data_IF_374498826539
#
_entry.id   IF_374498826539
#
_cell.length_a   1.000
_cell.length_b   1.000
_cell.length_c   1.000
_cell.angle_alpha   90.00
_cell.angle_beta   90.00
_cell.angle_gamma   90.00
#
_symmetry.space_group_name_H-M   'P 1'
#
loop_
_entity.id
_entity.type
_entity.pdbx_description
1 polymer ?
#
# COMPACT_ATOMS: atom_id res chain seq x y z
N UNK A 1 -11.14 -1.84 -4.65
CA UNK A 1 -10.06 -1.98 -3.57
C UNK A 1 -9.33 -0.59 -2.96
N UNK A 2 -8.74 -0.73 -2.05
CA UNK A 2 -7.47 0.45 -1.29
C UNK A 2 -6.26 0.38 -2.28
N UNK A 3 -5.94 1.92 -2.24
CA UNK A 3 -5.01 2.24 -3.54
C UNK A 3 -3.92 3.04 -2.65
N UNK A 4 -2.54 3.06 -2.79
CA UNK A 4 -2.12 4.34 -2.72
C UNK A 4 -1.36 5.54 -3.20
N UNK A 5 -2.44 5.22 -4.85
CA UNK A 5 -2.45 6.79 -5.54
C UNK A 5 -3.45 7.81 -4.57
N UNK A 6 -4.70 7.07 -4.01
CA UNK A 6 -5.57 7.77 -3.36
C UNK A 6 -5.44 8.02 -2.31
N UNK A 7 -3.98 8.31 -1.87
CA UNK A 7 -4.11 8.05 -0.19
C UNK A 7 -4.98 7.22 1.08
N UNK A 8 -5.75 5.89 0.24
CA UNK A 8 -5.94 5.27 1.22
C UNK A 8 -4.86 3.66 1.08
N UNK A 9 -4.18 3.47 0.65
CA UNK A 9 -3.21 1.96 0.82
C UNK A 9 -3.76 1.60 2.44
N UNK A 10 -3.26 0.41 2.18
CA UNK A 10 -3.20 -0.82 3.24
C UNK A 10 -2.18 0.06 4.84
N UNK A 11 -1.14 0.62 4.07
CA UNK A 11 0.31 1.04 5.04
C UNK A 11 0.45 2.61 4.66
N UNK A 12 -0.89 3.84 4.51
CA UNK A 12 -0.42 4.57 3.79
C UNK A 12 0.43 5.78 5.00
N UNK A 13 -0.14 5.36 6.44
CA UNK A 13 1.00 6.41 7.18
C UNK A 13 2.45 6.03 7.09
N UNK A 14 2.23 4.74 7.14
CA UNK A 14 4.04 4.38 7.14
C UNK A 14 4.62 4.61 5.41
N UNK A 15 3.67 4.08 4.36
CA UNK A 15 3.83 5.23 3.17
C UNK A 15 4.71 6.71 3.62
N UNK A 16 3.97 7.74 3.98
CA UNK A 16 4.20 8.75 4.16
C UNK A 16 5.47 9.14 5.33
N UNK A 17 6.07 8.28 5.96
CA UNK A 17 6.64 8.58 6.58
C UNK A 17 8.10 8.54 5.52
N UNK A 18 7.83 7.16 5.02
CA UNK A 18 8.70 6.47 4.22
C UNK A 18 9.28 7.58 2.86
N UNK A 19 7.99 8.30 2.36
CA UNK A 19 8.12 9.33 1.30
C UNK A 19 9.12 10.41 2.21
N UNK A 20 8.94 11.05 3.53
CA UNK A 20 9.99 12.06 3.98
C UNK A 20 10.85 11.47 3.75
N UNK A 21 11.57 10.41 3.84
CA UNK A 21 13.20 10.18 3.98
C UNK A 21 13.48 10.10 2.36
N UNK A 22 12.90 10.21 1.61
CA UNK A 22 13.26 10.30 0.45
C UNK A 22 13.81 11.81 -0.61
N UNK A 23 14.55 12.21 -0.57
CA UNK A 23 15.11 13.31 -1.12
C UNK A 23 14.62 13.79 -2.70
N UNK A 24 14.02 14.74 -2.68
CA UNK A 24 13.44 15.62 -4.45
C UNK A 24 14.72 14.73 -5.51
N UNK A 25 15.96 14.22 -5.69
CA UNK A 25 16.21 14.20 -6.19
C UNK A 25 17.67 13.37 -6.09
N UNK A 26 18.12 12.51 -6.58
CA UNK A 26 19.32 11.40 -6.11
C UNK A 26 18.62 9.82 -5.52
N UNK A 27 19.41 8.80 -4.78
CA UNK A 27 19.48 7.78 -4.65
C UNK A 27 19.26 7.71 -3.28
N UNK A 28 19.44 6.69 -2.25
CA UNK A 28 19.20 6.70 -1.22
C UNK A 28 20.03 5.67 -0.81
N UNK A 29 20.77 4.78 -1.49
CA UNK A 29 21.20 3.82 -0.88
C UNK A 29 22.33 3.48 0.52
N UNK A 30 22.58 4.65 0.36
CA UNK A 30 23.42 5.04 1.85
C UNK A 30 22.21 5.53 3.21
N UNK A 31 21.22 5.06 2.34
CA UNK A 31 20.69 5.47 4.09
C UNK A 31 19.86 3.56 3.92
N UNK A 32 20.40 2.78 3.05
CA UNK A 32 19.93 1.31 2.72
C UNK A 32 19.27 0.69 1.64
N UNK A 33 19.11 -0.82 1.50
CA UNK A 33 19.14 -1.24 -0.19
C UNK A 33 17.21 -1.07 -0.11
N UNK A 34 16.54 -1.45 0.68
CA UNK A 34 15.12 -1.57 1.14
C UNK A 34 14.79 -0.25 0.40
N UNK A 35 14.78 0.98 1.34
CA UNK A 35 14.66 2.44 1.01
C UNK A 35 14.94 2.49 -0.54
N UNK A 36 15.84 2.04 -1.19
CA UNK A 36 15.96 2.80 -2.21
C UNK A 36 15.40 1.42 -2.94
N UNK A 37 15.24 0.10 -2.66
CA UNK A 37 13.75 -0.10 -3.68
C UNK A 37 12.56 0.57 -3.63
N UNK A 38 12.22 0.71 -2.74
CA UNK A 38 11.40 1.49 -2.23
C UNK A 38 10.94 2.79 -2.87
N UNK A 39 11.67 3.64 -2.77
CA UNK A 39 11.58 4.40 -3.96
C UNK A 39 11.77 4.55 -5.07
N UNK A 40 12.63 3.57 -5.56
CA UNK A 40 12.35 3.12 -7.52
C UNK A 40 11.07 2.34 -7.49
N UNK A 41 10.55 1.53 -6.46
CA UNK A 41 9.07 0.74 -6.58
C UNK A 41 7.96 2.42 -7.07
N UNK A 42 8.04 3.46 -6.33
CA UNK A 42 6.78 4.54 -6.09
C UNK A 42 7.19 4.61 -7.83
N UNK A 43 8.33 4.88 -8.09
CA UNK A 43 8.44 5.40 -9.58
C UNK A 43 7.88 4.59 -10.62
N UNK A 44 7.46 3.53 -10.37
CA UNK A 44 6.96 1.97 -11.31
C UNK A 44 5.74 2.39 -11.05
N UNK A 45 5.61 2.38 -9.70
CA UNK A 45 3.68 2.66 -8.95
C UNK A 45 3.46 3.80 -10.08
N UNK A 46 3.71 4.79 -9.96
CA UNK A 46 3.68 6.49 -10.64
C UNK A 46 3.42 5.57 -12.20
N UNK A 47 4.48 5.35 -12.97
CA UNK A 47 4.74 5.47 -14.51
C UNK A 47 3.34 4.04 -14.65
N UNK A 48 3.29 3.16 -13.55
CA UNK A 48 1.52 2.29 -14.22
C UNK A 48 0.12 3.10 -14.74
N UNK A 49 0.03 4.64 -13.45
CA UNK A 49 -1.01 5.55 -13.48
C UNK A 49 -0.73 6.39 -15.08
N UNK A 50 0.16 6.88 -14.48
CA UNK A 50 0.46 7.93 -15.64
C UNK A 50 1.24 7.81 -17.54
N UNK A 51 1.76 6.53 -17.59
CA UNK A 51 2.37 6.05 -18.47
C UNK A 51 2.01 4.67 -18.86
N UNK A 52 1.22 3.82 -18.29
CA UNK A 52 0.59 2.94 -18.18
C UNK A 52 2.26 1.77 -18.38
N UNK A 53 3.27 2.04 -17.67
CA UNK A 53 4.69 1.45 -17.41
C UNK A 53 5.61 1.94 -18.73
N UNK A 54 5.26 2.43 -19.92
CA UNK A 54 6.05 2.74 -21.23
C UNK A 54 7.32 3.04 -20.40
N UNK A 55 7.61 3.85 -19.23
CA UNK A 55 9.25 4.18 -19.13
C UNK A 55 10.25 3.13 -18.38
N UNK A 56 9.28 2.37 -18.03
CA UNK A 56 9.46 1.02 -16.35
C UNK A 56 9.12 0.13 -16.31
N UNK A 57 8.63 -0.51 -17.63
CA UNK A 57 8.29 -2.29 -18.10
C UNK A 57 9.39 -2.76 -17.24
N UNK A 58 10.60 -2.43 -18.17
CA UNK A 58 11.61 -3.19 -17.29
C UNK A 58 12.28 -3.76 -16.00
N UNK A 59 11.54 -2.66 -15.23
CA UNK A 59 11.92 -2.70 -13.60
C UNK A 59 10.47 -3.33 -12.95
N UNK A 60 9.36 -3.83 -12.97
CA UNK A 60 8.39 -3.92 -12.66
C UNK A 60 8.32 -5.01 -12.12
N UNK A 61 8.90 -6.29 -12.62
CA UNK A 61 9.64 -7.29 -12.03
C UNK A 61 10.67 -7.31 -11.22
N UNK A 62 11.52 -6.77 -11.27
CA UNK A 62 12.54 -6.66 -10.15
C UNK A 62 12.32 -5.98 -8.95
N UNK A 63 11.47 -4.61 -8.89
CA UNK A 63 10.89 -3.74 -8.07
C UNK A 63 9.69 -4.69 -7.34
N UNK A 64 8.78 -5.00 -8.10
CA UNK A 64 7.31 -5.44 -7.40
C UNK A 64 7.09 -6.85 -7.49
N UNK A 65 7.68 -7.85 -8.07
CA UNK A 65 8.45 -8.71 -8.14
C UNK A 65 6.79 -9.93 -9.09
N UNK A 66 6.02 -8.69 -9.54
CA UNK A 66 4.44 -9.06 -10.64
C UNK A 66 5.44 -8.56 -11.65
N UNK A 67 4.00 -8.72 -12.95
CA UNK A 67 4.32 -8.00 -14.32
C UNK A 67 3.03 -8.16 -14.62
N UNK A 68 2.68 -7.80 -15.79
CA UNK A 68 0.92 -7.52 -16.26
C UNK A 68 1.48 -9.24 -17.22
N UNK A 69 2.29 -9.64 -17.61
CA UNK A 69 2.71 -11.06 -18.60
C UNK A 69 2.04 -11.95 -17.50
N UNK A 70 2.14 -11.72 -16.13
CA UNK A 70 1.72 -12.89 -15.40
C UNK A 70 0.01 -13.04 -15.37
N UNK A 71 -0.55 -11.85 -15.64
CA UNK A 71 -1.91 -12.32 -15.67
C UNK A 71 -2.52 -12.43 -17.46
N UNK A 72 -1.54 -12.01 -17.97
CA UNK A 72 -1.69 -12.35 -19.79
C UNK A 72 -2.08 -11.00 -20.67
N UNK A 73 -2.01 -9.75 -19.79
CA UNK A 73 -2.07 -8.82 -20.15
C UNK A 73 -0.68 -8.44 -21.10
N UNK A 74 -0.73 -7.62 -22.08
CA UNK A 74 0.09 -7.05 -23.01
C UNK A 74 0.21 -5.88 -22.61
N UNK A 75 1.46 -5.50 -22.41
CA UNK A 75 2.22 -4.14 -22.16
C UNK A 75 1.40 -2.86 -23.20
N UNK A 76 0.65 -3.06 -24.65
CA UNK A 76 0.27 -2.31 -25.43
C UNK A 76 -1.17 -2.18 -25.62
N UNK A 77 -2.12 -2.97 -24.19
CA UNK A 77 -3.12 -3.17 -24.15
C UNK A 77 -3.67 -1.90 -23.41
N UNK A 78 -4.87 -1.48 -23.34
CA UNK A 78 -5.62 -1.03 -21.88
C UNK A 78 -6.12 -1.88 -20.51
N UNK A 79 -5.80 -3.14 -20.59
CA UNK A 79 -6.01 -4.50 -19.68
C UNK A 79 -5.09 -4.08 -18.88
N UNK A 80 -3.98 -3.33 -18.83
CA UNK A 80 -3.34 -2.39 -17.36
C UNK A 80 -3.75 -2.28 -16.36
N UNK A 81 -5.36 -1.69 -16.34
CA UNK A 81 -5.74 -1.31 -15.42
C UNK A 81 -6.96 -2.76 -14.87
N UNK A 82 -6.70 -3.68 -15.42
CA UNK A 82 -7.42 -4.87 -14.70
C UNK A 82 -6.97 -5.42 -13.82
N UNK A 83 -8.47 -5.22 -12.56
CA UNK A 83 -8.76 -5.39 -11.38
C UNK A 83 -7.64 -6.63 -10.32
N UNK A 84 -7.89 -7.55 -11.26
CA UNK A 84 -6.43 -9.03 -10.53
C UNK A 84 -4.65 -8.39 -10.43
N UNK A 85 -4.75 -7.94 -12.02
CA UNK A 85 -3.14 -7.15 -11.71
C UNK A 85 -2.91 -6.26 -10.79
N UNK A 86 -3.55 -4.64 -10.73
CA UNK A 86 -3.93 -3.90 -9.53
C UNK A 86 -4.47 -4.48 -8.16
N UNK A 87 -4.41 -5.28 -8.18
CA UNK A 87 -4.30 -6.34 -6.72
C UNK A 87 -3.23 -6.99 -6.65
N UNK A 88 -2.65 -7.40 -7.27
CA UNK A 88 -1.34 -7.86 -6.88
C UNK A 88 -0.12 -7.03 -7.21
N UNK A 89 -0.07 -5.65 -7.61
CA UNK A 89 0.33 -4.30 -7.37
C UNK A 89 0.35 -3.80 -6.17
N UNK A 90 -0.46 -3.57 -5.78
CA UNK A 90 -1.07 -2.97 -4.59
C UNK A 90 -0.27 -3.99 -3.14
N UNK A 91 -0.70 -5.21 -3.34
CA UNK A 91 0.21 -6.42 -2.57
C UNK A 91 1.56 -6.23 -2.83
N UNK A 92 2.18 -5.78 -4.19
CA UNK A 92 3.51 -5.77 -3.81
C UNK A 92 4.35 -4.71 -3.24
N UNK A 93 3.73 -3.35 -3.31
CA UNK A 93 3.53 -2.44 -2.55
C UNK A 93 3.59 -2.62 -1.07
N UNK A 94 2.77 -2.89 -0.67
CA UNK A 94 2.96 -3.53 0.57
C UNK A 94 3.84 -3.62 1.06
N UNK A 95 4.13 -4.89 0.46
CA UNK A 95 5.52 -5.60 0.86
C UNK A 95 6.77 -5.04 0.57
N UNK A 96 6.84 -3.88 -0.25
CA UNK A 96 8.02 -3.08 -0.24
C UNK A 96 8.05 -1.71 0.83
N UNK A 97 6.95 -1.36 1.07
CA UNK A 97 6.43 -0.78 2.30
C UNK A 97 6.95 -0.72 3.62
N UNK A 98 6.17 -2.52 3.93
CA UNK A 98 6.85 -3.35 5.16
C UNK A 98 8.21 -3.45 5.11
N UNK A 99 8.91 -3.97 4.06
CA UNK A 99 10.31 -3.99 3.84
C UNK A 99 11.34 -2.73 4.21
N UNK A 100 11.30 -1.80 3.70
CA UNK A 100 11.71 -0.44 3.58
C UNK A 100 11.42 -0.01 5.52
N UNK A 101 9.93 -0.05 5.62
CA UNK A 101 10.09 0.25 7.43
C UNK A 101 10.50 -0.37 8.09
N UNK A 102 10.81 -1.81 8.27
CA UNK A 102 11.59 -2.45 8.72
C UNK A 102 13.07 -2.02 9.28
N UNK A 103 13.92 -1.74 7.72
CA UNK A 103 14.63 -1.53 7.74
C UNK A 103 14.88 0.35 8.14
N UNK A 104 14.36 0.58 7.86
CA UNK A 104 14.44 2.25 8.66
C UNK A 104 13.76 2.28 10.00
N UNK A 105 13.33 1.38 10.41
CA UNK A 105 13.16 1.15 11.79
C UNK A 105 11.43 2.01 12.67
N UNK A 106 11.43 2.10 10.99
CA UNK A 106 9.78 2.94 11.54
C UNK A 106 8.34 1.94 11.60
N UNK A 107 7.68 2.11 13.01
CA UNK A 107 6.50 1.78 13.22
C UNK A 107 5.62 1.46 12.24
N UNK A 108 5.25 0.59 11.63
CA UNK A 108 4.34 -0.05 10.31
C UNK A 108 2.72 0.10 11.41
N UNK A 109 1.97 1.11 10.64
CA UNK A 109 0.37 1.64 10.42
C UNK A 109 -0.41 1.12 9.84
N UNK A 110 -1.13 -0.04 10.22
CA UNK A 110 -2.21 -0.32 9.18
C UNK A 110 -3.02 0.28 9.28
N UNK A 111 -3.68 0.95 8.39
CA UNK A 111 -5.48 2.19 8.15
C UNK A 111 -6.33 1.70 8.77
N UNK A 112 -7.10 0.54 8.86
CA UNK A 112 -7.88 -0.82 9.11
C UNK A 112 -7.70 -1.12 10.46
N UNK A 113 -6.25 -0.40 11.10
CA UNK A 113 -5.86 -0.57 12.78
C UNK A 113 -6.18 0.98 13.12
N UNK A 114 -6.20 2.15 12.66
CA UNK A 114 -5.45 3.61 13.16
C UNK A 114 -7.59 3.83 12.84
N UNK A 115 -8.60 2.99 11.95
CA UNK A 115 -9.98 3.42 12.11
C UNK A 115 -10.32 3.01 13.11
N UNK A 116 -9.95 1.36 13.56
CA UNK A 116 -10.08 1.27 14.50
C UNK A 116 -9.50 1.79 16.07
N UNK A 117 -8.75 2.58 16.20
CA UNK A 117 -8.22 2.92 16.86
C UNK A 117 -9.15 4.63 17.15
N UNK A 118 -9.09 5.37 16.31
CA UNK A 118 -9.97 6.53 15.88
C UNK A 118 -11.20 6.41 16.79
N UNK A 119 -11.93 5.23 16.27
CA UNK A 119 -13.31 4.89 16.78
C UNK A 119 -13.31 4.28 18.37
N UNK A 120 -12.23 4.17 18.87
CA UNK A 120 -12.21 3.95 19.78
C UNK A 120 -11.90 5.10 21.09
N UNK A 121 -11.21 5.67 20.39
CA UNK A 121 -10.82 7.31 20.87
C UNK A 121 -11.80 8.38 20.38
N UNK A 122 -13.08 8.23 19.80
CA UNK A 122 -14.37 8.99 19.76
C UNK A 122 -15.30 8.81 21.24
N UNK A 123 -15.46 10.17 22.19
CA UNK A 123 -15.72 9.95 23.28
C UNK A 123 -17.58 9.32 22.74
N UNK A 124 -18.06 8.20 23.06
CA UNK A 124 -19.30 7.80 22.71
C UNK A 124 -19.31 6.70 22.19
N UNK A 125 -18.68 5.73 21.71
CA UNK A 125 -18.54 4.18 21.46
C UNK A 125 -18.23 3.28 21.96
N UNK A 126 -18.62 3.67 23.46
CA UNK A 126 -17.94 2.41 24.57
C UNK A 126 -19.52 2.02 25.21
N UNK A 127 -20.58 1.79 25.11
CA UNK A 127 -21.49 1.60 25.73
C UNK A 127 -22.59 0.88 25.67
N UNK A 128 -22.73 -0.30 24.68
CA UNK A 128 -23.70 -0.88 24.40
C UNK A 128 -23.93 -2.41 24.11
N UNK A 129 -23.48 -3.23 24.85
CA UNK A 129 -23.31 -4.73 24.83
C UNK A 129 -23.75 -5.14 26.39
N UNK A 130 -24.83 -5.13 26.15
CA UNK A 130 -25.23 -5.92 27.71
C UNK A 130 -27.01 -6.02 27.93
N UNK A 131 -28.03 -6.67 27.29
CA UNK A 131 -28.89 -7.65 28.74
C UNK A 131 -29.79 -8.29 27.57
N UNK A 132 -29.15 -9.71 27.35
CA UNK A 132 -30.25 -10.64 27.09
C UNK A 132 -30.99 -10.64 28.57
N UNK A 133 -32.21 -11.21 28.15
CA UNK A 133 -32.85 -10.92 29.72
C UNK A 133 -34.45 -11.78 28.76
N UNK A 134 -34.36 -13.09 28.71
CA UNK A 134 -35.70 -13.60 28.51
C UNK A 134 -36.54 -13.17 29.47
N UNK A 135 -38.10 -12.88 29.57
CA UNK A 135 -39.02 -14.14 30.21
C UNK A 135 -40.59 -13.59 30.24
N UNK A 136 -41.53 -14.10 30.03
CA UNK A 136 -42.30 -15.15 29.14
C UNK A 136 -43.60 -14.50 28.75
N UNK A 137 -44.18 -14.39 28.03
CA UNK A 137 -45.73 -14.75 27.29
C UNK A 137 -46.41 -15.29 28.33
N UNK A 138 -47.62 -14.44 28.35
CA UNK A 138 -48.76 -14.91 29.13
C UNK A 138 -50.05 -15.74 28.20
#
# INVERSE_FOLDING_TARGET
MKQYWSGDGRYQETQDKLWALIPAMGDVRHKGRKLEKYRRAVGVYRDLYVNGLFNRFGEVRALLGVTPLHFGIRPTTMDLFREDFLEAVEAAMDNVILDAAIEQGLRVVELSAHENMRLRALPGFGKHAAKVGKVPVR
#
